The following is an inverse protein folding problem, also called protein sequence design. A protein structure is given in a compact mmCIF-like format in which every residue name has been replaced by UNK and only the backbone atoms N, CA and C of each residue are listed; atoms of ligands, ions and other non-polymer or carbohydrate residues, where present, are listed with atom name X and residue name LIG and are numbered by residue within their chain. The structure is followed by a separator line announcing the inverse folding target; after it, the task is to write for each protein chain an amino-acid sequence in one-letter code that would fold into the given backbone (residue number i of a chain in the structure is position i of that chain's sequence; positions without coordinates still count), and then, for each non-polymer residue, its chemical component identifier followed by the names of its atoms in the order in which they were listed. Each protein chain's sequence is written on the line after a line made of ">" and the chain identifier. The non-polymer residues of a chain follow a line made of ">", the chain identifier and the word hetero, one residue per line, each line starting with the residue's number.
data_IF_198702833728
#
_entry.id   IF_198702833728
#
_cell.length_a   1.000
_cell.length_b   1.000
_cell.length_c   1.000
_cell.angle_alpha   90.00
_cell.angle_beta   90.00
_cell.angle_gamma   90.00
#
_symmetry.space_group_name_H-M   'P 1'
#
loop_
_entity.id
_entity.type
_entity.pdbx_description
1 polymer ?
#
# COMPACT_ATOMS: atom_id res chain seq x y z
N UNK A 1 40.53 17.65 41.23
CA UNK A 1 40.17 19.31 41.36
C UNK A 1 39.00 19.37 41.01
N UNK A 2 38.00 20.17 41.76
CA UNK A 2 36.99 20.15 41.68
C UNK A 2 36.03 21.45 41.29
N UNK A 3 34.81 21.24 40.36
CA UNK A 3 34.27 22.39 39.78
C UNK A 3 32.65 21.53 39.04
N UNK A 4 31.93 21.43 39.27
CA UNK A 4 30.38 22.42 40.11
C UNK A 4 30.07 23.38 38.84
N UNK A 5 28.48 22.73 38.57
CA UNK A 5 27.86 23.55 38.69
C UNK A 5 27.41 24.07 37.35
N UNK A 6 25.65 24.36 36.24
CA UNK A 6 24.71 24.82 37.21
C UNK A 6 23.84 23.79 36.47
N UNK A 7 22.45 23.86 37.73
CA UNK A 7 20.95 24.01 36.86
C UNK A 7 20.38 24.83 36.50
N UNK A 8 19.55 25.39 35.70
CA UNK A 8 18.77 26.59 35.19
C UNK A 8 17.05 26.00 35.33
N UNK A 9 16.64 25.58 36.38
CA UNK A 9 15.40 25.53 35.84
C UNK A 9 14.54 27.13 35.54
N UNK A 10 13.98 26.77 34.44
CA UNK A 10 12.66 28.14 34.41
C UNK A 10 11.39 27.60 34.54
N UNK A 11 10.51 28.15 35.25
CA UNK A 11 9.01 28.43 35.90
C UNK A 11 8.24 29.19 35.22
N UNK A 12 8.00 28.71 33.90
CA UNK A 12 6.69 29.30 33.42
C UNK A 12 5.39 29.62 34.05
N UNK A 13 4.90 30.71 35.11
CA UNK A 13 3.68 31.17 35.78
C UNK A 13 2.64 31.28 34.80
N UNK A 14 1.45 30.36 34.69
CA UNK A 14 0.02 30.51 34.49
C UNK A 14 -0.59 31.63 34.83
N UNK A 15 -0.75 32.37 33.97
CA UNK A 15 -1.90 34.18 34.21
C UNK A 15 -3.59 33.51 34.10
N UNK A 16 -3.96 33.62 34.88
CA UNK A 16 -5.59 33.34 34.51
C UNK A 16 -6.29 34.91 34.37
N UNK A 17 -6.16 35.23 33.82
CA UNK A 17 -7.81 36.44 33.52
C UNK A 17 -9.18 36.30 33.26
N UNK A 18 -9.60 36.75 34.26
CA UNK A 18 -10.98 36.66 35.01
C UNK A 18 -11.46 38.39 34.08
N UNK A 19 -12.83 38.29 33.72
CA UNK A 19 -14.16 39.02 33.12
C UNK A 19 -14.60 39.15 31.88
N UNK A 20 -15.95 38.88 31.66
CA UNK A 20 -16.84 39.20 32.25
C UNK A 20 -18.59 38.45 31.71
N UNK A 21 -19.07 38.58 32.23
CA UNK A 21 -20.62 37.69 32.80
C UNK A 21 -21.16 39.62 31.62
N UNK A 22 -21.79 39.27 30.68
CA UNK A 22 -23.09 40.40 30.51
C UNK A 22 -24.10 39.49 29.63
N UNK A 23 -25.10 39.64 30.63
CA UNK A 23 -26.83 39.15 30.37
C UNK A 23 -27.39 40.12 29.43
N UNK A 24 -27.56 39.58 28.34
CA UNK A 24 -28.70 40.23 27.32
C UNK A 24 -30.47 38.94 27.32
N UNK A 25 -31.33 39.46 27.75
CA UNK A 25 -32.38 40.28 27.63
C UNK A 25 -32.87 39.16 26.54
N UNK A 26 -34.06 38.71 26.76
CA UNK A 26 -35.53 37.95 25.96
C UNK A 26 -36.15 39.12 24.84
N UNK A 27 -36.63 38.85 23.54
CA UNK A 27 -37.39 39.30 23.39
C UNK A 27 -38.04 38.33 22.22
N UNK A 28 -39.80 38.08 22.95
CA UNK A 28 -40.26 37.54 22.39
C UNK A 28 -41.31 38.70 21.08
N UNK A 29 -41.13 38.51 20.07
CA UNK A 29 -42.00 38.46 18.82
C UNK A 29 -42.69 37.29 17.77
N UNK A 30 -43.94 37.60 18.60
CA UNK A 30 -45.04 36.86 18.12
C UNK A 30 -45.49 37.40 16.55
N UNK A 31 -45.70 36.16 15.57
CA UNK A 31 -45.11 36.99 13.92
C UNK A 31 -46.29 35.56 13.65
N UNK A 32 -47.57 35.77 13.57
CA UNK A 32 -47.96 35.47 12.13
C UNK A 32 -47.77 34.47 11.03
N UNK A 33 -48.66 33.07 11.03
CA UNK A 33 -48.91 32.11 10.15
C UNK A 33 -49.21 32.62 8.90
N UNK A 34 -48.47 32.65 7.70
CA UNK A 34 -49.16 32.64 6.16
C UNK A 34 -48.85 31.03 5.95
N UNK A 35 -50.19 30.36 5.70
CA UNK A 35 -49.89 29.58 4.97
C UNK A 35 -50.03 29.87 3.32
N UNK A 36 -48.90 29.64 2.38
CA UNK A 36 -49.25 29.28 1.34
C UNK A 36 -49.11 28.56 0.66
N UNK A 37 -50.13 27.86 -0.29
CA UNK A 37 -49.76 26.21 -0.56
C UNK A 37 -49.31 26.90 -2.12
N UNK A 38 -48.06 26.49 -2.27
CA UNK A 38 -46.93 26.59 -3.53
C UNK A 38 -47.55 25.10 -4.00
N UNK A 39 -47.80 25.48 -5.28
CA UNK A 39 -48.77 24.33 -6.54
C UNK A 39 -46.47 23.49 -6.20
N UNK A 40 -46.64 21.95 -6.12
CA UNK A 40 -45.42 21.06 -6.33
C UNK A 40 -44.93 21.46 -7.69
N UNK A 41 -44.24 22.10 -8.04
CA UNK A 41 -43.44 22.24 -9.34
C UNK A 41 -42.32 20.57 -9.02
N UNK A 42 -42.63 19.54 -9.65
CA UNK A 42 -41.90 18.66 -9.96
C UNK A 42 -40.57 19.04 -10.63
N UNK A 43 -39.86 18.88 -9.67
CA UNK A 43 -38.28 19.66 -10.04
C UNK A 43 -37.52 18.24 -10.47
N UNK A 44 -37.30 18.38 -11.67
CA UNK A 44 -36.59 17.30 -12.66
C UNK A 44 -35.96 17.05 -11.55
N UNK A 45 -35.06 15.55 -12.12
CA UNK A 45 -34.10 15.19 -11.14
C UNK A 45 -32.41 15.38 -11.38
N UNK A 46 -32.12 16.42 -10.36
CA UNK A 46 -30.81 16.88 -10.69
C UNK A 46 -30.10 15.53 -11.39
N UNK A 47 -28.77 15.67 -11.72
CA UNK A 47 -28.36 14.87 -12.36
C UNK A 47 -27.12 14.31 -11.17
N UNK A 48 -27.15 13.00 -10.41
CA UNK A 48 -26.49 12.25 -9.49
C UNK A 48 -25.33 13.24 -9.56
N UNK A 49 -24.51 13.76 -8.69
CA UNK A 49 -23.07 14.34 -8.60
C UNK A 49 -22.80 12.34 -8.65
N UNK A 50 -21.57 12.79 -9.63
CA UNK A 50 -20.92 11.19 -9.74
C UNK A 50 -20.32 10.76 -8.61
N UNK A 51 -20.86 9.69 -8.44
CA UNK A 51 -20.57 8.70 -6.95
C UNK A 51 -18.97 8.41 -6.99
N UNK A 52 -17.90 9.14 -6.02
CA UNK A 52 -16.66 8.71 -5.86
C UNK A 52 -16.65 7.35 -6.23
N UNK A 53 -15.41 7.26 -7.14
CA UNK A 53 -14.74 5.56 -7.28
C UNK A 53 -15.17 4.77 -6.03
N UNK A 54 -15.84 4.26 -5.82
CA UNK A 54 -15.92 2.99 -5.01
C UNK A 54 -14.89 2.16 -4.93
N UNK A 55 -13.80 2.44 -3.62
CA UNK A 55 -12.75 1.73 -3.49
C UNK A 55 -12.94 0.55 -3.22
N UNK A 56 -13.08 -0.43 -4.40
CA UNK A 56 -13.47 -2.05 -4.32
C UNK A 56 -12.20 -2.48 -4.20
N UNK A 57 -11.82 -3.05 -2.85
CA UNK A 57 -10.63 -3.75 -2.80
C UNK A 57 -11.12 -4.83 -3.63
N UNK A 58 -9.69 -5.13 -4.15
CA UNK A 58 -9.49 -6.22 -5.17
C UNK A 58 -9.47 -7.78 -4.25
N UNK A 59 -10.84 -8.69 -4.82
CA UNK A 59 -9.94 -9.90 -3.92
C UNK A 59 -8.54 -10.41 -4.36
N UNK A 60 -7.53 -10.87 -3.95
CA UNK A 60 -6.36 -11.38 -4.65
C UNK A 60 -6.07 -13.31 -3.61
N UNK A 61 -6.37 -13.73 -4.43
CA UNK A 61 -5.81 -15.37 -3.79
C UNK A 61 -4.75 -15.66 -3.83
N UNK A 62 -4.27 -15.46 -5.44
CA UNK A 62 -2.96 -15.90 -5.60
C UNK A 62 -1.89 -15.03 -5.90
N UNK A 63 -0.40 -14.88 -5.51
CA UNK A 63 0.35 -14.25 -5.92
C UNK A 63 1.25 -15.20 -6.73
N UNK A 64 1.97 -14.93 -8.21
CA UNK A 64 2.89 -15.57 -8.50
C UNK A 64 4.09 -14.50 -9.05
N UNK A 65 5.16 -14.67 -8.09
CA UNK A 65 6.46 -13.98 -8.63
C UNK A 65 7.32 -14.89 -9.60
N UNK A 66 7.23 -14.60 -10.93
CA UNK A 66 7.97 -15.35 -11.91
C UNK A 66 9.24 -14.30 -12.19
N UNK A 67 10.25 -15.11 -11.71
CA UNK A 67 11.72 -14.52 -12.18
C UNK A 67 12.14 -15.65 -13.16
N UNK A 68 12.70 -14.62 -14.20
CA UNK A 68 13.95 -14.92 -15.25
C UNK A 68 14.47 -14.62 -14.94
N UNK A 69 15.70 -15.31 -14.88
CA UNK A 69 17.15 -15.75 -14.68
C UNK A 69 17.75 -14.69 -16.43
N UNK A 70 18.20 -13.55 -16.21
CA UNK A 70 19.00 -13.11 -18.11
C UNK A 70 20.38 -14.07 -18.02
N UNK A 71 20.89 -14.81 -16.80
CA UNK A 71 22.09 -15.19 -17.32
C UNK A 71 22.09 -16.57 -17.57
N UNK A 72 21.44 -17.14 -17.51
CA UNK A 72 21.02 -18.55 -17.64
C UNK A 72 20.00 -18.86 -18.21
N UNK A 73 19.04 -18.08 -18.92
CA UNK A 73 17.60 -17.85 -19.85
C UNK A 73 16.31 -18.93 -19.11
N UNK A 74 16.65 -19.16 -17.47
CA UNK A 74 15.29 -20.00 -17.09
C UNK A 74 14.94 -19.20 -16.33
N UNK A 75 13.47 -19.81 -16.12
CA UNK A 75 12.63 -19.27 -15.48
C UNK A 75 12.25 -19.97 -13.81
N UNK A 76 11.96 -19.21 -12.87
CA UNK A 76 11.40 -19.77 -11.58
C UNK A 76 10.27 -19.16 -11.24
N UNK A 77 9.32 -19.83 -11.08
CA UNK A 77 7.87 -19.14 -10.42
C UNK A 77 7.72 -19.62 -8.89
N UNK A 78 7.70 -18.60 -8.00
CA UNK A 78 7.15 -18.92 -6.10
C UNK A 78 5.42 -18.39 -6.36
N UNK A 79 5.25 -19.02 -5.97
CA UNK A 79 3.28 -19.64 -5.75
C UNK A 79 2.99 -19.01 -3.80
N UNK A 80 2.33 -17.47 -3.77
CA UNK A 80 1.58 -17.32 -2.52
C UNK A 80 0.17 -17.66 -3.55
N UNK A 81 -0.60 -18.94 -2.26
CA UNK A 81 -1.97 -18.63 -2.31
C UNK A 81 -2.42 -18.94 -0.92
N UNK A 82 -3.71 -18.00 -1.19
CA UNK A 82 -5.35 -18.12 0.06
C UNK A 82 -6.17 -17.56 -0.90
N UNK A 83 -6.86 -19.31 -0.74
CA UNK A 83 -8.23 -18.93 -1.37
C UNK A 83 -9.13 -18.88 -0.76
N UNK A 84 -9.35 -18.85 0.53
CA UNK A 84 -10.68 -18.70 1.49
C UNK A 84 -10.62 -16.93 2.34
N UNK A 85 -9.01 -16.36 1.77
CA UNK A 85 -8.68 -15.42 2.46
C UNK A 85 -7.95 -15.05 4.12
N UNK A 86 -8.22 -13.67 4.15
CA UNK A 86 -8.14 -13.87 6.03
C UNK A 86 -8.91 -14.69 7.23
N UNK A 87 -8.19 -15.41 7.34
CA UNK A 87 -8.86 -15.71 8.93
C UNK A 87 -9.64 -17.47 9.01
N UNK A 88 -9.59 -18.17 7.40
CA UNK A 88 -9.57 -19.24 7.43
C UNK A 88 -8.24 -20.03 6.88
N UNK A 89 -8.03 -21.46 6.50
CA UNK A 89 -7.45 -22.08 6.16
C UNK A 89 -5.97 -21.38 6.18
N UNK A 90 -4.70 -21.85 6.63
CA UNK A 90 -3.56 -21.24 6.62
C UNK A 90 -3.23 -20.66 4.62
N UNK A 91 -3.12 -20.09 4.67
CA UNK A 91 -2.13 -19.25 3.32
C UNK A 91 -0.82 -20.54 3.33
N UNK A 92 -1.01 -20.92 1.69
CA UNK A 92 0.66 -21.77 1.43
C UNK A 92 1.14 -21.31 0.39
N UNK A 93 2.66 -21.53 0.61
CA UNK A 93 3.48 -21.51 -0.41
C UNK A 93 3.77 -22.51 -1.18
N UNK A 94 3.39 -22.42 -2.49
CA UNK A 94 3.67 -23.69 -3.46
C UNK A 94 4.65 -24.04 -4.38
N UNK A 95 4.86 -24.79 -5.00
CA UNK A 95 5.34 -26.09 -5.60
C UNK A 95 6.18 -27.13 -4.72
N UNK A 96 6.48 -26.58 -3.36
CA UNK A 96 6.83 -27.71 -2.68
C UNK A 96 6.63 -27.00 -0.88
N UNK A 97 5.33 -26.68 -0.71
CA UNK A 97 4.78 -27.08 0.70
C UNK A 97 5.38 -26.30 2.03
N UNK A 98 6.20 -25.80 1.50
CA UNK A 98 7.08 -25.48 2.79
C UNK A 98 7.59 -24.20 2.92
N UNK A 99 8.33 -23.66 2.01
CA UNK A 99 9.71 -22.81 1.31
C UNK A 99 8.93 -21.76 0.70
N UNK A 100 8.50 -20.30 1.86
CA UNK A 100 8.45 -19.23 0.87
C UNK A 100 9.85 -18.48 0.52
N UNK A 101 10.42 -19.22 0.66
CA UNK A 101 12.70 -18.54 -0.01
C UNK A 101 12.41 -18.66 -1.60
N UNK A 102 12.44 -17.30 -1.83
CA UNK A 102 12.72 -16.84 -3.26
C UNK A 102 13.91 -17.02 -3.17
N UNK A 103 15.09 -18.16 -3.88
CA UNK A 103 16.32 -18.20 -4.17
C UNK A 103 16.88 -17.44 -5.59
N UNK A 104 18.10 -16.81 -5.63
CA UNK A 104 18.82 -15.85 -6.47
C UNK A 104 19.92 -16.15 -6.31
N UNK A 105 21.16 -16.52 -7.26
CA UNK A 105 22.27 -16.39 -7.76
C UNK A 105 23.01 -15.19 -7.62
N UNK A 106 24.26 -14.72 -7.43
CA UNK A 106 24.52 -13.58 -6.75
C UNK A 106 25.55 -13.21 -8.33
N UNK A 107 25.44 -12.07 -8.03
CA UNK A 107 26.26 -11.39 -9.97
C UNK A 107 24.85 -11.69 -10.68
N UNK A 108 24.08 -12.31 -10.50
CA UNK A 108 22.82 -12.34 -11.36
C UNK A 108 21.68 -11.40 -11.54
N UNK A 109 21.14 -10.98 -12.79
CA UNK A 109 20.42 -10.13 -13.28
C UNK A 109 18.77 -10.99 -13.60
N UNK A 110 17.95 -10.89 -13.00
CA UNK A 110 16.68 -11.09 -13.04
C UNK A 110 15.76 -10.49 -13.71
N UNK A 111 14.28 -10.57 -14.28
CA UNK A 111 13.46 -9.82 -14.81
C UNK A 111 12.45 -10.86 -14.02
N UNK A 112 11.78 -9.98 -12.75
CA UNK A 112 10.53 -10.53 -12.36
C UNK A 112 9.18 -10.08 -12.73
N UNK A 113 8.18 -11.16 -12.72
CA UNK A 113 6.95 -10.47 -12.90
C UNK A 113 6.00 -11.24 -12.04
N UNK A 114 4.91 -10.03 -11.71
CA UNK A 114 3.87 -10.60 -10.87
C UNK A 114 2.83 -10.53 -11.28
N UNK A 115 2.30 -11.76 -11.14
CA UNK A 115 0.91 -12.40 -11.48
C UNK A 115 0.02 -12.72 -10.26
N UNK A 116 -1.34 -11.64 -10.40
CA UNK A 116 -2.35 -11.63 -9.43
C UNK A 116 -3.62 -12.14 -9.77
N UNK A 117 -4.16 -13.50 -9.24
CA UNK A 117 -5.45 -14.08 -9.75
C UNK A 117 -6.23 -13.81 -8.64
N UNK A 118 -7.40 -13.95 -9.03
CA UNK A 118 -8.57 -14.41 -8.37
C UNK A 118 -8.88 -15.68 -8.73
N UNK A 119 -9.07 -16.88 -7.92
CA UNK A 119 -9.34 -18.02 -8.24
C UNK A 119 -11.11 -18.57 -7.39
N UNK A 120 -10.79 -17.85 -6.98
CA UNK A 120 -12.37 -17.72 -6.55
C UNK A 120 -13.57 -17.64 -8.10
N UNK A 121 -13.54 -16.98 -8.94
CA UNK A 121 -14.18 -17.27 -10.21
C UNK A 121 -14.07 -18.25 -11.10
N UNK A 122 -14.56 -18.12 -12.06
CA UNK A 122 -14.73 -19.04 -13.50
C UNK A 122 -15.05 -18.54 -14.65
N UNK A 123 -14.72 -18.15 -15.60
CA UNK A 123 -12.92 -18.48 -15.74
C UNK A 123 -11.71 -17.85 -14.52
N UNK A 124 -10.87 -18.37 -14.21
CA UNK A 124 -9.58 -17.48 -12.95
C UNK A 124 -9.64 -16.11 -13.74
N UNK A 125 -9.86 -15.19 -12.78
CA UNK A 125 -10.07 -13.66 -12.97
C UNK A 125 -8.26 -13.26 -12.93
N UNK A 126 -7.86 -12.73 -13.88
CA UNK A 126 -6.10 -12.58 -13.72
C UNK A 126 -6.23 -10.70 -13.54
N UNK A 127 -6.44 -10.76 -11.94
CA UNK A 127 -6.42 -9.25 -11.41
C UNK A 127 -5.18 -8.19 -11.90
N UNK A 128 -3.79 -8.72 -12.17
CA UNK A 128 -2.81 -7.83 -12.43
C UNK A 128 -3.42 -7.33 -13.80
N UNK A 129 -4.57 -7.51 -14.82
CA UNK A 129 -4.77 -6.73 -15.58
C UNK A 129 -5.38 -5.13 -15.13
N UNK A 130 -6.51 -5.64 -13.99
CA UNK A 130 -6.97 -4.59 -13.57
C UNK A 130 -5.95 -3.56 -12.87
N UNK A 131 -4.92 -4.30 -11.92
CA UNK A 131 -3.86 -3.65 -11.46
C UNK A 131 -2.89 -2.57 -12.91
N UNK A 132 -2.85 -3.32 -13.84
CA UNK A 132 -2.10 -2.46 -14.89
C UNK A 132 -2.78 -1.83 -15.36
N UNK A 133 -4.26 -1.67 -15.83
CA UNK A 133 -4.67 -0.67 -16.24
C UNK A 133 -5.18 0.57 -14.88
N UNK A 134 -5.28 0.22 -14.03
CA UNK A 134 -5.26 1.18 -13.14
C UNK A 134 -4.36 1.86 -12.50
N UNK A 135 -2.53 1.42 -13.22
CA UNK A 135 -1.47 1.57 -12.77
C UNK A 135 -1.37 3.43 -11.96
N UNK A 136 -1.81 3.91 -12.52
CA UNK A 136 -1.71 5.41 -12.12
C UNK A 136 -2.60 5.28 -10.45
N UNK A 137 -3.09 4.36 -10.06
CA UNK A 137 -3.42 4.18 -8.33
C UNK A 137 -2.92 2.87 -8.00
N UNK A 138 -2.39 2.09 -8.47
CA UNK A 138 -1.60 0.84 -7.70
C UNK A 138 0.19 0.99 -7.96
N UNK A 139 0.63 0.65 -7.01
CA UNK A 139 1.93 0.54 -6.60
C UNK A 139 2.47 -0.81 -5.72
N UNK A 140 3.31 -1.18 -6.50
CA UNK A 140 4.15 -2.65 -5.50
C UNK A 140 4.91 -1.82 -4.71
N UNK A 141 5.30 -2.31 -4.00
CA UNK A 141 6.49 -1.84 -2.82
C UNK A 141 7.34 -2.81 -2.11
N UNK A 142 8.48 -3.21 -2.06
CA UNK A 142 9.48 -4.53 -1.93
C UNK A 142 10.15 -4.09 -0.54
N UNK A 143 10.17 -5.13 0.14
CA UNK A 143 10.96 -4.94 1.89
C UNK A 143 11.38 -5.70 1.85
N UNK A 144 13.00 -5.39 2.86
CA UNK A 144 13.55 -6.27 3.37
C UNK A 144 12.95 -6.77 5.23
N UNK A 145 12.40 -5.78 5.37
CA UNK A 145 11.97 -5.44 6.55
C UNK A 145 10.26 -5.70 7.19
N UNK A 146 9.57 -6.19 7.83
CA UNK A 146 8.45 -5.96 7.58
C UNK A 146 8.23 -4.55 8.50
N UNK A 147 6.88 -3.57 7.76
CA UNK A 147 6.49 -2.88 7.49
C UNK A 147 6.29 -1.77 9.15
N UNK A 148 7.05 -1.09 9.54
CA UNK A 148 7.14 -0.73 10.88
C UNK A 148 7.09 0.95 10.93
N UNK A 149 6.55 1.50 9.73
CA UNK A 149 6.27 3.41 9.31
C UNK A 149 7.76 3.68 9.10
N UNK A 150 8.76 3.09 8.47
CA UNK A 150 9.66 3.72 7.69
C UNK A 150 9.09 3.78 6.18
N UNK A 151 9.93 4.27 5.53
CA UNK A 151 9.21 4.49 4.09
C UNK A 151 10.20 2.82 3.37
N UNK A 152 9.20 2.64 2.67
CA UNK A 152 9.52 1.85 1.99
C UNK A 152 10.67 2.24 0.76
N UNK A 153 11.96 1.48 0.86
CA UNK A 153 12.76 2.09 -0.28
C UNK A 153 12.95 0.87 -1.44
N UNK A 154 12.90 1.35 -2.75
CA UNK A 154 13.03 0.52 -3.74
C UNK A 154 14.62 -0.13 -4.24
N UNK A 155 15.40 0.27 -3.28
CA UNK A 155 16.75 0.06 -2.71
C UNK A 155 16.40 -1.10 -1.30
N UNK A 156 16.43 -2.35 -1.27
CA UNK A 156 16.09 -3.38 -0.35
C UNK A 156 17.96 -2.65 0.56
N UNK A 157 17.81 -2.11 1.81
CA UNK A 157 19.06 -1.46 2.31
C UNK A 157 20.33 -2.78 2.46
N UNK A 158 21.05 -2.21 1.78
CA UNK A 158 22.89 -2.97 2.62
C UNK A 158 22.90 -4.19 2.33
N UNK A 159 22.50 -5.01 1.86
CA UNK A 159 23.00 -6.20 0.82
C UNK A 159 22.41 -6.47 0.01
N UNK A 160 21.03 -6.23 0.22
CA UNK A 160 19.98 -7.36 -0.72
C UNK A 160 20.19 -6.82 -2.47
N UNK A 161 19.15 -7.05 -3.04
CA UNK A 161 18.90 -7.47 -4.21
C UNK A 161 18.59 -5.66 -4.60
N UNK A 162 19.07 -4.91 -5.56
CA UNK A 162 18.30 -3.53 -6.05
C UNK A 162 17.40 -4.37 -7.25
N UNK A 163 16.08 -3.33 -6.94
CA UNK A 163 15.35 -3.64 -7.67
C UNK A 163 14.42 -2.21 -8.18
N UNK A 164 14.66 -2.46 -9.48
CA UNK A 164 14.43 -1.28 -10.56
C UNK A 164 12.63 -1.29 -11.23
N UNK A 165 12.10 -0.51 -11.12
CA UNK A 165 10.75 -0.73 -12.11
C UNK A 165 11.01 -0.86 -13.25
N UNK A 166 10.35 -1.76 -13.82
CA UNK A 166 9.72 -1.48 -15.67
C UNK A 166 9.27 -1.26 -15.71
N UNK A 167 7.96 -1.25 -15.53
CA UNK A 167 6.85 -0.51 -15.95
C UNK A 167 6.29 0.50 -15.01
N UNK A 168 5.62 1.52 -15.86
CA UNK A 168 5.68 3.27 -14.97
C UNK A 168 3.93 3.36 -15.55
N UNK A 169 3.49 4.37 -14.87
CA UNK A 169 2.05 4.93 -14.94
C UNK A 169 2.29 5.67 -15.82
N UNK A 170 0.78 6.55 -16.59
CA UNK A 170 0.82 7.75 -17.16
C UNK A 170 1.85 8.83 -16.52
N UNK A 171 2.14 8.89 -14.97
CA UNK A 171 2.47 9.74 -14.40
C UNK A 171 4.38 9.60 -13.96
N UNK A 172 4.63 8.63 -14.69
CA UNK A 172 5.94 7.92 -14.96
C UNK A 172 6.08 7.70 -13.30
N UNK A 173 5.07 7.28 -12.80
CA UNK A 173 5.69 6.28 -11.38
C UNK A 173 5.52 5.45 -11.70
N UNK A 174 6.33 3.81 -10.68
CA UNK A 174 6.08 2.64 -10.54
C UNK A 174 5.30 1.57 -10.73
N UNK A 175 4.46 0.99 -11.37
CA UNK A 175 3.88 0.16 -11.17
C UNK A 175 4.07 -0.96 -10.62
N UNK A 176 4.82 -1.77 -10.30
CA UNK A 176 5.76 -2.74 -10.43
C UNK A 176 5.32 -4.14 -10.59
N UNK A 177 4.65 -4.33 -11.58
CA UNK A 177 3.71 -5.66 -12.06
C UNK A 177 5.77 -6.39 -13.02
N UNK A 178 6.24 -5.45 -13.01
CA UNK A 178 7.40 -5.84 -13.79
C UNK A 178 8.94 -5.39 -12.95
N UNK A 179 9.78 -5.95 -12.62
CA UNK A 179 10.82 -5.39 -11.84
C UNK A 179 11.67 -5.99 -12.69
N UNK A 180 13.27 -5.31 -12.56
CA UNK A 180 14.08 -5.94 -12.78
C UNK A 180 15.28 -6.03 -10.90
N UNK A 181 15.43 -7.37 -11.16
CA UNK A 181 16.54 -7.44 -9.39
C UNK A 181 17.79 -7.84 -9.99
N UNK A 182 18.34 -7.05 -9.53
CA UNK A 182 20.04 -6.90 -9.60
C UNK A 182 20.94 -7.94 -7.96
N UNK A 183 20.92 -9.21 -8.14
CA UNK A 183 21.48 -9.86 -7.41
C UNK A 183 22.79 -9.01 -7.01
N UNK A 184 23.15 -9.06 -5.22
CA UNK A 184 24.42 -8.61 -4.42
C UNK A 184 25.45 -9.48 -5.11
N UNK A 185 26.95 -9.28 -5.14
CA UNK A 185 28.09 -9.96 -5.23
C UNK A 185 28.44 -11.13 -4.28
N UNK A 186 27.60 -11.00 -3.15
CA UNK A 186 28.05 -11.36 -2.30
C UNK A 186 26.40 -12.79 -1.91
N UNK A 187 26.82 -14.06 -1.79
CA UNK A 187 26.15 -14.72 -1.30
C UNK A 187 25.22 -14.35 0.04
N UNK A 188 23.97 -14.31 0.68
CA UNK A 188 23.20 -14.25 1.51
C UNK A 188 22.26 -14.80 2.11
N UNK A 189 22.29 -15.17 3.59
CA UNK A 189 21.55 -15.91 4.11
C UNK A 189 19.85 -15.62 3.98
N UNK A 190 19.19 -16.34 4.40
CA UNK A 190 17.67 -16.12 3.93
C UNK A 190 17.42 -14.75 5.10
N UNK A 191 16.77 -13.75 4.25
CA UNK A 191 16.36 -12.72 5.03
C UNK A 191 14.76 -12.10 4.54
N UNK A 192 13.89 -12.07 5.21
CA UNK A 192 12.76 -11.24 5.06
C UNK A 192 12.96 -10.23 3.89
N UNK A 193 11.35 -10.54 3.22
CA UNK A 193 11.24 -10.17 1.77
C UNK A 193 9.41 -9.57 1.67
N UNK A 194 9.23 -8.66 1.86
CA UNK A 194 7.71 -8.24 1.64
C UNK A 194 7.62 -7.74 0.58
N UNK A 195 6.61 -8.16 -0.34
CA UNK A 195 5.47 -7.80 -1.41
C UNK A 195 4.46 -7.17 -1.06
N UNK A 196 4.32 -6.13 -1.45
CA UNK A 196 3.17 -5.28 -1.30
C UNK A 196 2.49 -4.59 -2.11
N UNK A 197 1.39 -4.64 -3.02
CA UNK A 197 0.70 -3.85 -3.59
C UNK A 197 -0.58 -3.00 -2.64
N UNK A 198 -0.36 -1.47 -3.10
CA UNK A 198 -1.08 -0.65 -2.91
C UNK A 198 -1.90 0.31 -3.12
N UNK A 199 -2.98 0.14 -2.82
CA UNK A 199 -4.46 1.07 -3.74
C UNK A 199 -4.00 2.29 -3.41
N UNK A 200 -3.79 3.45 -4.02
CA UNK A 200 -3.26 4.72 -3.64
C UNK A 200 -4.62 5.90 -4.73
N UNK A 201 -5.68 5.50 -4.67
CA UNK A 201 -6.33 6.16 -5.73
C UNK A 201 -6.33 7.78 -5.46
N UNK A 202 -5.80 8.59 -6.28
CA UNK A 202 -5.78 9.84 -6.62
C UNK A 202 -4.76 10.57 -5.45
N UNK A 203 -3.89 9.45 -4.84
CA UNK A 203 -3.07 10.12 -3.94
C UNK A 203 -1.33 9.59 -4.44
N UNK A 204 -1.63 8.80 -5.12
CA UNK A 204 0.12 7.95 -5.46
C UNK A 204 0.85 9.09 -5.70
N UNK A 205 1.89 9.34 -5.41
CA UNK A 205 3.19 9.91 -5.51
C UNK A 205 4.04 9.29 -5.52
N UNK A 206 4.62 8.13 -5.40
CA UNK A 206 5.58 7.19 -5.80
C UNK A 206 6.12 6.54 -4.66
N UNK A 207 5.49 7.26 -3.02
CA UNK A 207 5.56 6.76 -1.63
C UNK A 207 4.76 5.81 -1.14
N UNK A 208 5.04 5.14 -0.12
CA UNK A 208 4.58 3.71 0.57
C UNK A 208 3.98 4.70 1.45
N UNK A 209 3.03 5.87 2.06
CA UNK A 209 2.47 6.26 3.40
C UNK A 209 1.02 6.14 2.74
N UNK A 210 0.49 6.96 1.41
CA UNK A 210 -0.83 7.22 1.02
C UNK A 210 -1.46 5.57 0.86
N UNK A 211 -2.37 5.54 1.05
CA UNK A 211 -3.50 4.53 0.52
C UNK A 211 -3.63 3.42 0.99
N UNK A 212 -4.25 2.39 0.37
CA UNK A 212 -5.01 0.92 1.42
C UNK A 212 -4.24 -0.30 0.82
N UNK A 213 -3.89 -1.03 1.45
CA UNK A 213 -3.20 -2.50 1.10
C UNK A 213 -4.13 -3.74 0.40
N UNK A 214 -3.87 -3.78 -0.96
CA UNK A 214 -4.70 -5.03 -1.23
C UNK A 214 -4.29 -6.00 -1.10
N UNK A 215 -2.87 -6.55 -1.08
CA UNK A 215 -2.16 -7.71 -0.98
C UNK A 215 -0.85 -7.43 -0.20
N UNK A 216 -0.32 -8.35 1.02
CA UNK A 216 0.90 -7.86 1.44
C UNK A 216 1.68 -9.44 1.43
N UNK A 217 1.99 -10.19 1.20
CA UNK A 217 3.00 -11.45 0.91
C UNK A 217 4.41 -11.16 1.68
N UNK A 218 4.52 -11.77 3.05
CA UNK A 218 5.97 -12.53 3.51
C UNK A 218 6.70 -13.50 2.71
N UNK A 219 7.60 -12.97 1.60
CA UNK A 219 8.83 -13.87 1.27
C UNK A 219 10.07 -13.95 2.20
N UNK A 220 10.94 -14.88 2.07
CA UNK A 220 12.38 -14.82 2.45
C UNK A 220 13.09 -14.48 0.99
N UNK A 221 14.21 -14.50 1.20
CA UNK A 221 15.31 -14.35 -0.21
C UNK A 221 16.26 -14.70 0.34
N UNK A 222 16.96 -15.55 -0.25
CA UNK A 222 18.48 -16.15 -0.53
C UNK A 222 19.20 -15.88 -1.54
N UNK A 223 20.44 -15.73 -1.33
CA UNK A 223 21.26 -15.04 -2.26
C UNK A 223 22.37 -16.19 -2.13
N UNK A 224 22.31 -17.54 -3.56
CA UNK A 224 23.31 -18.46 -3.24
C UNK A 224 25.29 -17.84 -3.96
#
# INVERSE_FOLDING_TARGET
>A
MKTKNQKTLLKNTLSIGKTGLKTIVIAAIIGISFSACKKDKKDAPTPDAPTPPTNDVELITTMKVILHDTTTLTNTTYVFSDLDGAGGNPASFGNSGADSVINITSNHVYKATILLLDETKSPIDTVSKAVLSEGVDHMFFFNSIAPTGTPYNTSLSGSMTNIKYLDLDANNRGIGLSTLWTAPSSALAKSPLTIELKHQPGVKDGSYAPGETDIQVGFKLKVN
#
